data_IF_568619567469
#
_entry.id   IF_568619567469
#
_cell.length_a   1.000
_cell.length_b   1.000
_cell.length_c   1.000
_cell.angle_alpha   90.00
_cell.angle_beta   90.00
_cell.angle_gamma   90.00
#
_symmetry.space_group_name_H-M   'P 1'
#
loop_
_entity.id
_entity.type
_entity.pdbx_description
1 polymer ?
#
# COMPACT_ATOMS: atom_id res chain seq x y z
N UNK A 1 2.38 -3.38 14.86
CA UNK A 1 2.25 -4.05 13.73
C UNK A 1 3.61 -2.71 13.20
N UNK A 2 4.77 -3.65 12.98
CA UNK A 2 6.06 -3.54 12.52
C UNK A 2 5.04 -2.75 10.76
N UNK A 3 5.32 -1.33 10.43
CA UNK A 3 5.10 -0.99 9.25
C UNK A 3 6.64 -0.73 8.30
N UNK A 4 6.79 -0.72 6.92
CA UNK A 4 7.90 -0.60 6.34
C UNK A 4 7.62 0.82 5.86
N UNK A 5 8.53 1.55 5.34
CA UNK A 5 9.16 3.09 4.76
C UNK A 5 9.06 2.24 2.80
N UNK A 6 8.10 2.45 2.29
CA UNK A 6 8.56 1.85 0.64
C UNK A 6 8.92 3.52 0.35
N UNK A 7 10.39 3.13 -0.69
CA UNK A 7 11.24 4.14 -1.32
C UNK A 7 10.33 4.71 -2.63
N UNK A 8 9.15 5.25 -2.34
CA UNK A 8 8.66 5.90 -2.98
C UNK A 8 8.84 7.00 -4.04
N UNK A 9 8.97 7.29 -4.93
CA UNK A 9 9.31 8.80 -5.40
C UNK A 9 7.98 9.53 -5.43
N UNK A 10 8.01 10.79 -6.15
CA UNK A 10 7.15 12.09 -5.95
C UNK A 10 5.77 11.55 -7.28
N UNK A 11 6.56 10.66 -8.29
CA UNK A 11 5.43 10.39 -9.17
C UNK A 11 4.91 9.38 -9.14
N UNK A 12 5.69 8.08 -8.30
CA UNK A 12 5.04 7.00 -7.95
C UNK A 12 3.82 7.75 -6.71
N UNK A 13 4.43 8.23 -5.51
CA UNK A 13 3.11 8.82 -4.76
C UNK A 13 1.69 9.46 -5.62
N UNK A 14 2.28 10.13 -5.99
CA UNK A 14 1.10 11.18 -6.91
C UNK A 14 0.03 10.04 -7.83
N UNK A 15 0.98 9.12 -8.17
CA UNK A 15 0.10 8.12 -8.97
C UNK A 15 -0.61 7.05 -7.87
N UNK A 16 -0.12 6.62 -6.93
CA UNK A 16 -0.81 6.01 -5.94
C UNK A 16 -2.03 6.83 -5.05
N UNK A 17 -1.97 7.81 -4.87
CA UNK A 17 -2.86 9.07 -4.58
C UNK A 17 -3.94 9.09 -5.52
N UNK A 18 -3.87 8.95 -6.62
CA UNK A 18 -4.70 9.24 -8.00
C UNK A 18 -5.70 8.04 -7.87
N UNK A 19 -5.25 7.09 -7.59
CA UNK A 19 -5.38 5.82 -7.91
C UNK A 19 -6.47 5.31 -6.87
N UNK A 20 -5.86 5.46 -5.67
CA UNK A 20 -6.83 5.20 -4.30
C UNK A 20 -8.12 6.40 -4.63
N UNK A 21 -7.93 7.45 -4.68
CA UNK A 21 -9.15 8.85 -5.09
C UNK A 21 -10.08 8.47 -5.84
N UNK A 22 -9.29 7.50 -7.21
CA UNK A 22 -10.58 7.00 -8.22
C UNK A 22 -11.15 6.00 -7.52
N UNK A 23 -10.46 5.13 -7.11
CA UNK A 23 -11.36 3.87 -6.43
C UNK A 23 -12.18 4.04 -5.21
N UNK A 24 -12.03 5.15 -4.43
CA UNK A 24 -12.77 4.76 -3.31
C UNK A 24 -14.94 5.31 -3.40
N UNK A 25 -14.66 6.10 -4.53
CA UNK A 25 -16.70 5.70 -5.21
C UNK A 25 -16.68 4.49 -5.78
N UNK A 26 -15.78 3.69 -6.08
CA UNK A 26 -16.63 1.99 -5.70
C UNK A 26 -16.63 1.00 -5.16
N UNK A 27 -16.34 1.36 -3.85
CA UNK A 27 -16.08 0.46 -2.57
C UNK A 27 -16.94 0.11 -1.89
N UNK A 28 -17.47 -0.56 -0.84
CA UNK A 28 -18.31 -0.71 -0.10
C UNK A 28 -17.95 -0.07 0.55
N UNK A 29 -19.32 0.65 1.99
CA UNK A 29 -19.40 1.39 2.97
C UNK A 29 -18.34 0.95 3.67
N UNK A 30 -18.24 -0.22 3.64
CA UNK A 30 -17.47 -1.17 5.19
C UNK A 30 -15.95 -0.87 4.90
N UNK A 31 -15.49 -0.43 3.89
CA UNK A 31 -13.85 -0.95 3.10
C UNK A 31 -13.70 0.25 2.99
N UNK A 32 -14.48 1.94 2.79
CA UNK A 32 -14.61 3.06 2.67
C UNK A 32 -13.21 3.85 3.90
N UNK A 33 -13.28 3.28 5.01
CA UNK A 33 -12.35 4.10 6.41
C UNK A 33 -10.85 3.67 5.82
N UNK A 34 -10.62 2.25 5.65
CA UNK A 34 -9.54 1.92 5.07
C UNK A 34 -8.35 2.40 4.30
N UNK A 35 -9.32 2.69 3.03
CA UNK A 35 -8.81 2.90 2.02
C UNK A 35 -8.86 5.05 2.05
N UNK A 36 -9.28 5.58 3.08
CA UNK A 36 -9.66 6.76 3.45
C UNK A 36 -7.90 7.22 4.22
N UNK A 37 -7.89 5.94 5.32
CA UNK A 37 -6.85 6.15 5.95
C UNK A 37 -5.35 5.90 5.29
N UNK A 38 -5.06 4.86 4.16
CA UNK A 38 -4.21 4.88 3.51
C UNK A 38 -3.87 6.22 2.37
N UNK A 39 -4.77 6.83 2.07
CA UNK A 39 -4.93 8.06 1.19
C UNK A 39 -4.04 9.17 2.03
N UNK A 40 -4.77 9.38 3.60
CA UNK A 40 -4.00 10.09 4.82
C UNK A 40 -2.27 9.86 4.76
N UNK A 41 -2.09 8.45 4.86
CA UNK A 41 -0.51 7.80 4.95
C UNK A 41 0.08 8.25 4.06
N UNK A 42 -0.52 8.49 3.11
CA UNK A 42 0.17 8.29 1.42
C UNK A 42 0.82 9.94 1.21
N UNK A 43 -0.05 11.06 2.06
CA UNK A 43 0.41 12.85 1.95
C UNK A 43 1.68 12.64 2.93
N UNK A 44 1.45 11.99 4.11
CA UNK A 44 2.64 12.11 4.44
C UNK A 44 4.18 11.72 4.15
N UNK A 45 5.10 12.80 4.54
CA UNK A 45 6.88 12.99 3.80
C UNK A 45 7.44 11.56 4.04
N UNK A 46 7.19 10.81 4.94
CA UNK A 46 7.59 9.28 4.66
C UNK A 46 6.31 8.38 5.38
N UNK A 47 5.53 7.69 4.60
CA UNK A 47 4.41 6.94 4.67
C UNK A 47 5.02 5.61 5.20
N UNK A 48 5.25 5.00 6.35
CA UNK A 48 5.02 3.84 6.80
C UNK A 48 3.71 3.26 6.62
N UNK A 49 4.15 2.22 5.54
CA UNK A 49 2.52 1.15 5.12
C UNK A 49 3.19 -0.16 5.95
N UNK A 50 1.92 -0.78 6.49
CA UNK A 50 2.00 -2.30 7.13
C UNK A 50 1.45 -2.80 5.86
N UNK A 51 0.92 -4.46 5.95
CA UNK A 51 0.60 -5.10 5.23
C UNK A 51 -1.15 -4.77 4.38
N UNK A 52 -1.46 -4.43 5.23
CA UNK A 52 -3.07 -4.30 4.92
C UNK A 52 -3.04 -2.47 3.96
N UNK A 53 -2.21 -1.00 4.52
CA UNK A 53 -2.26 -0.28 3.75
C UNK A 53 -1.56 -0.07 2.34
N UNK A 54 -1.04 -1.45 2.39
CA UNK A 54 0.35 -2.10 0.39
C UNK A 54 -0.90 -2.86 0.33
N UNK A 55 -1.77 -3.33 0.67
CA UNK A 55 -2.77 -4.32 -0.14
C UNK A 55 -4.09 -3.42 -0.84
N UNK A 56 -4.41 -2.05 0.42
CA UNK A 56 -4.84 -1.03 -0.28
C UNK A 56 -4.51 -0.22 -1.50
N UNK A 57 -3.45 0.15 -1.58
CA UNK A 57 -2.81 0.67 -2.92
C UNK A 57 -2.60 -0.59 -3.69
N UNK A 58 -2.37 -1.23 -3.70
CA UNK A 58 -2.03 -2.60 -4.62
C UNK A 58 -3.43 -2.60 -5.52
N UNK A 59 -4.10 -2.63 -4.42
CA UNK A 59 -5.98 -2.97 -5.27
C UNK A 59 -6.22 -1.83 -5.77
N UNK A 60 -5.77 -0.47 -5.80
CA UNK A 60 -6.57 0.99 -6.18
C UNK A 60 -5.28 0.81 -7.58
N UNK A 61 -4.42 0.48 -7.29
CA UNK A 61 -3.61 0.95 -8.86
C UNK A 61 -4.30 -0.23 -9.66
N UNK A 62 -4.34 -1.66 -9.05
CA UNK A 62 -4.60 -2.89 -10.50
C UNK A 62 -5.93 -2.36 -11.04
N UNK A 63 -6.61 -1.72 -9.91
CA UNK A 63 -8.31 -1.31 -10.44
C UNK A 63 -8.18 -0.08 -11.71
N UNK A 64 -6.88 0.39 -11.51
CA UNK A 64 -6.72 2.19 -12.41
C UNK A 64 -6.29 1.39 -13.59
N UNK A 65 -5.49 0.09 -13.65
CA UNK A 65 -5.65 -0.96 -14.62
C UNK A 65 -4.36 -0.37 -15.69
N UNK A 66 -3.94 1.14 -16.22
CA UNK A 66 -2.80 1.64 -16.95
C UNK A 66 -1.56 0.64 -16.78
N UNK A 67 -0.69 0.83 -17.91
CA UNK A 67 0.57 -0.33 -17.61
C UNK A 67 1.37 0.14 -16.24
N UNK A 68 1.34 1.32 -16.42
CA UNK A 68 2.63 2.17 -15.13
C UNK A 68 2.31 1.66 -13.69
N UNK A 69 0.49 1.73 -13.41
CA UNK A 69 0.07 1.32 -12.23
C UNK A 69 0.02 -0.06 -12.21
N UNK A 70 -0.29 -0.86 -13.04
CA UNK A 70 -0.06 -2.44 -12.49
C UNK A 70 1.17 -2.82 -12.25
N UNK A 71 2.70 -2.14 -13.25
CA UNK A 71 3.93 -2.54 -12.67
C UNK A 71 4.37 -2.31 -11.45
N UNK A 72 3.64 -1.02 -10.97
CA UNK A 72 3.81 -0.46 -9.68
C UNK A 72 3.03 -1.33 -8.42
N UNK A 73 2.01 -1.63 -8.56
CA UNK A 73 1.15 -2.70 -8.16
C UNK A 73 1.58 -4.09 -7.93
N UNK A 74 2.52 -4.39 -8.97
CA UNK A 74 3.17 -6.25 -9.03
C UNK A 74 4.65 -5.49 -7.47
N UNK A 75 5.29 -4.28 -7.78
CA UNK A 75 6.61 -4.09 -7.13
C UNK A 75 5.99 -3.80 -5.79
N UNK A 76 4.85 -3.51 -5.49
CA UNK A 76 4.45 -3.19 -4.24
C UNK A 76 4.20 -4.11 -3.73
N UNK A 77 3.02 -5.35 -4.53
CA UNK A 77 2.88 -6.83 -3.96
C UNK A 77 4.03 -7.21 -3.40
N UNK A 78 5.37 -7.82 -3.96
CA UNK A 78 6.80 -7.93 -3.75
C UNK A 78 6.92 -7.86 -2.70
N UNK A 79 7.38 -6.25 -1.99
CA UNK A 79 7.34 -5.59 -0.98
C UNK A 79 6.63 -6.05 0.02
N UNK A 80 5.26 -6.46 -0.20
CA UNK A 80 4.69 -6.65 1.15
C UNK A 80 4.80 -8.30 1.07
N UNK A 81 4.93 -8.86 0.23
CA UNK A 81 5.12 -10.65 0.54
C UNK A 81 6.57 -10.54 0.98
N UNK A 82 7.60 -10.14 1.03
CA UNK A 82 8.95 -10.05 1.78
C UNK A 82 8.42 -9.68 3.13
N UNK A 83 7.98 -8.57 3.56
CA UNK A 83 7.43 -7.92 4.70
C UNK A 83 6.74 -9.07 5.36
N UNK A 84 6.41 -9.54 5.17
CA UNK A 84 5.18 -10.29 5.44
C UNK A 84 5.96 -11.79 5.98
N UNK A 85 7.41 -12.18 5.04
CA UNK A 85 7.82 -13.48 5.31
C UNK A 85 9.40 -12.68 6.27
N UNK A 86 9.64 -11.61 6.56
CA UNK A 86 10.94 -11.04 7.28
C UNK A 86 9.85 -11.29 8.44
N UNK A 87 8.73 -10.87 9.26
CA UNK A 87 7.72 -10.84 10.47
C UNK A 87 7.68 -12.29 10.76
N UNK A 88 8.00 -13.26 9.53
CA UNK A 88 7.77 -14.77 10.15
C UNK A 88 8.97 -14.82 10.40
N UNK A 89 9.98 -14.82 10.02
CA UNK A 89 11.47 -15.68 10.50
C UNK A 89 12.14 -14.83 11.32
N UNK A 90 11.17 -13.96 12.26
CA UNK A 90 11.62 -12.65 13.77
C UNK A 90 12.18 -14.46 14.39
N UNK A 91 13.82 -14.00 14.76
CA UNK A 91 13.67 -15.30 15.73
C UNK A 91 13.10 -14.99 17.35
N UNK A 92 12.39 -16.08 17.71
CA UNK A 92 11.55 -15.83 18.94
C UNK A 92 12.38 -16.01 20.14
N UNK A 93 12.72 -14.09 20.48
CA UNK A 93 13.68 -14.35 21.77
C UNK A 93 12.91 -15.11 23.16
N UNK A 94 13.34 -16.52 23.07
CA UNK A 94 12.69 -17.14 24.40
C UNK A 94 13.13 -16.25 25.82
N UNK A 95 11.93 -15.29 26.52
CA UNK A 95 12.30 -14.66 27.61
C UNK A 95 12.79 -15.44 28.42
#
# INVERSE_FOLDING_TARGET
MLGISLPLNVREKNLITLAIESYLPLMKKTEMPIFQLTLKKMKEERPLLDGMYMRCVEQSLTTKGDPESLMLAAWIEQQRIQFQHAAMNWPQVTA
#
